data_IF_697559741754
#
_entry.id   IF_697559741754
#
_cell.length_a   1.000
_cell.length_b   1.000
_cell.length_c   1.000
_cell.angle_alpha   90.00
_cell.angle_beta   90.00
_cell.angle_gamma   90.00
#
_symmetry.space_group_name_H-M   'P 1'
#
loop_
_entity.id
_entity.type
_entity.pdbx_description
1 polymer ?
#
# COMPACT_ATOMS: atom_id res chain seq x y z
N UNK A 1 8.07 -10.05 5.65
CA UNK A 1 8.31 -8.79 4.54
C UNK A 1 6.39 -8.99 4.77
N UNK A 2 6.75 -7.41 4.12
CA UNK A 2 5.01 -7.20 3.65
C UNK A 2 5.01 -6.65 2.66
N UNK A 3 3.43 -6.70 2.07
CA UNK A 3 3.41 -5.78 0.54
C UNK A 3 2.34 -4.57 1.51
N UNK A 4 2.53 -3.69 0.78
CA UNK A 4 1.64 -2.33 1.15
C UNK A 4 1.15 -1.37 0.48
N UNK A 5 -0.02 -0.85 0.59
CA UNK A 5 -0.58 0.18 -0.53
C UNK A 5 -0.62 1.82 0.78
N UNK A 6 -0.53 2.89 -0.30
CA UNK A 6 -1.14 4.11 0.82
C UNK A 6 -2.20 4.98 -0.32
N UNK A 7 -3.36 4.82 0.06
CA UNK A 7 -4.67 5.17 -0.66
C UNK A 7 -5.08 6.36 0.51
N UNK A 8 -6.06 6.88 -0.42
CA UNK A 8 -7.25 8.42 -0.38
C UNK A 8 -8.46 7.39 -0.44
N UNK A 9 -9.90 8.10 -0.26
CA UNK A 9 -10.98 7.86 -0.50
C UNK A 9 -11.31 8.37 -1.63
N UNK A 10 -10.55 8.80 -2.85
CA UNK A 10 -10.65 9.06 -4.00
C UNK A 10 -11.30 8.56 -4.50
N UNK A 11 -12.63 7.94 -5.63
CA UNK A 11 -13.37 7.15 -6.46
C UNK A 11 -12.56 6.68 -7.67
N UNK A 12 -11.70 7.07 -8.12
CA UNK A 12 -11.00 6.74 -9.28
C UNK A 12 -9.87 5.70 -8.98
N UNK A 13 -9.50 5.97 -7.61
CA UNK A 13 -7.93 5.18 -7.14
C UNK A 13 -8.55 4.18 -6.59
N UNK A 14 -9.75 3.91 -5.95
CA UNK A 14 -10.14 3.23 -5.31
C UNK A 14 -10.61 2.04 -5.87
N UNK A 15 -11.18 2.46 -7.69
CA UNK A 15 -11.83 1.23 -8.66
C UNK A 15 -10.19 0.33 -9.01
N UNK A 16 -9.41 1.46 -9.21
CA UNK A 16 -7.46 0.86 -9.33
C UNK A 16 -7.24 0.11 -7.81
N UNK A 17 -7.51 0.61 -7.16
CA UNK A 17 -7.16 -0.56 -5.78
C UNK A 17 -7.48 -1.76 -5.73
N UNK A 18 -9.37 -1.99 -6.24
CA UNK A 18 -10.05 -2.88 -6.23
C UNK A 18 -8.71 -4.03 -7.02
N UNK A 19 -8.81 -3.76 -8.13
CA UNK A 19 -8.54 -4.18 -9.29
C UNK A 19 -7.01 -4.71 -8.76
N UNK A 20 -5.88 -3.76 -8.35
CA UNK A 20 -4.87 -3.97 -8.22
C UNK A 20 -4.69 -4.74 -7.19
N UNK A 21 -5.41 -5.01 -5.81
CA UNK A 21 -5.60 -6.21 -4.86
C UNK A 21 -6.03 -7.58 -5.55
N UNK A 22 -6.78 -7.13 -6.05
CA UNK A 22 -7.54 -8.48 -6.99
C UNK A 22 -6.95 -9.16 -7.86
N UNK A 23 -5.64 -8.57 -8.44
CA UNK A 23 -4.71 -8.86 -9.50
C UNK A 23 -3.73 -9.46 -8.46
N UNK A 24 -3.03 -8.85 -7.42
CA UNK A 24 -1.66 -9.51 -6.43
C UNK A 24 -2.66 -10.57 -5.85
N UNK A 25 -3.26 -10.88 -5.42
CA UNK A 25 -4.01 -12.12 -4.98
C UNK A 25 -3.82 -13.12 -6.15
N UNK A 26 -4.21 -12.91 -6.94
CA UNK A 26 -4.78 -14.16 -8.03
C UNK A 26 -3.33 -14.14 -8.77
N UNK A 27 -2.30 -13.71 -8.67
CA UNK A 27 -1.06 -13.86 -9.38
C UNK A 27 0.07 -14.09 -8.35
N UNK A 28 0.08 -13.91 -7.32
CA UNK A 28 0.91 -13.53 -6.16
C UNK A 28 0.68 -14.10 -4.86
N UNK A 29 -0.18 -13.13 -4.43
CA UNK A 29 -0.62 -13.64 -3.07
C UNK A 29 -1.58 -14.66 -2.43
N UNK A 30 -2.06 -15.37 -2.94
CA UNK A 30 -3.06 -16.47 -2.60
C UNK A 30 -2.07 -17.68 -2.37
N UNK A 31 -0.59 -18.02 -3.04
CA UNK A 31 0.41 -18.61 -3.38
C UNK A 31 1.43 -18.33 -1.73
N UNK A 32 1.95 -17.22 -1.42
CA UNK A 32 2.72 -16.72 -0.46
C UNK A 32 2.25 -15.97 0.67
N UNK A 33 0.93 -15.86 0.54
CA UNK A 33 0.26 -14.89 2.30
C UNK A 33 1.61 -14.20 2.69
N UNK A 34 1.52 -13.34 2.19
CA UNK A 34 2.26 -12.15 2.65
C UNK A 34 1.21 -11.00 3.17
N UNK A 35 1.09 -10.31 4.24
CA UNK A 35 0.50 -9.45 4.96
C UNK A 35 0.59 -8.06 4.22
N UNK A 36 -1.27 -8.00 3.61
CA UNK A 36 -1.13 -6.80 3.06
C UNK A 36 -1.52 -5.36 3.98
N UNK A 37 -0.82 -4.34 4.20
CA UNK A 37 -1.02 -2.80 4.81
C UNK A 37 -1.40 -2.00 3.93
N UNK A 38 -2.48 -1.43 4.45
CA UNK A 38 -3.25 -0.56 3.81
C UNK A 38 -3.37 0.72 4.51
N UNK A 39 -2.11 1.39 4.63
CA UNK A 39 -1.89 3.11 4.97
C UNK A 39 -2.79 3.80 3.99
N UNK A 40 -3.88 4.81 4.88
CA UNK A 40 -4.96 5.40 4.32
C UNK A 40 -5.27 6.53 4.66
N UNK A 41 -5.93 7.69 4.29
CA UNK A 41 -6.53 8.68 4.44
C UNK A 41 -7.81 8.27 4.46
N UNK A 42 -8.71 8.63 5.38
CA UNK A 42 -10.33 8.66 5.69
C UNK A 42 -11.09 7.34 5.17
N UNK A 43 -10.33 6.21 4.56
CA UNK A 43 -11.37 5.17 4.11
C UNK A 43 -12.32 4.60 5.16
N UNK A 44 -13.60 4.69 4.30
CA UNK A 44 -14.91 4.51 5.16
C UNK A 44 -14.98 3.36 5.49
N UNK A 45 -15.63 2.71 6.36
CA UNK A 45 -15.64 1.29 6.94
C UNK A 45 -16.35 0.45 5.33
N UNK A 46 -17.14 1.05 5.05
CA UNK A 46 -17.61 0.22 3.65
C UNK A 46 -16.94 0.14 2.43
N UNK A 47 -15.88 1.46 2.56
CA UNK A 47 -14.94 0.74 1.44
C UNK A 47 -13.95 -0.41 2.13
N UNK A 48 -13.49 -0.26 3.38
CA UNK A 48 -12.65 -0.89 3.90
C UNK A 48 -13.24 -2.49 3.94
N UNK A 49 -14.81 -2.83 3.85
CA UNK A 49 -15.52 -4.03 3.75
C UNK A 49 -15.21 -4.33 1.85
N UNK A 50 -15.29 -4.01 0.94
CA UNK A 50 -15.19 -3.75 -0.04
C UNK A 50 -13.69 -4.38 -0.78
N UNK A 51 -13.15 -3.75 0.07
CA UNK A 51 -11.29 -4.27 0.14
C UNK A 51 -11.43 -5.52 0.24
N UNK A 52 -12.30 -5.74 1.69
CA UNK A 52 -11.98 -7.22 2.52
C UNK A 52 -12.41 -8.50 1.00
N UNK A 53 -13.64 -7.84 0.90
CA UNK A 53 -14.88 -9.01 -0.08
C UNK A 53 -14.45 -9.37 -1.11
N UNK A 54 -13.44 -8.23 -1.78
CA UNK A 54 -12.89 -8.84 -3.00
C UNK A 54 -11.35 -10.04 -2.89
N UNK A 55 -11.17 -10.16 -1.79
CA UNK A 55 -9.83 -11.15 -1.88
C UNK A 55 -9.74 -11.78 0.31
N UNK A 56 -11.54 -12.38 0.39
CA UNK A 56 -11.27 -12.78 1.40
C UNK A 56 -10.35 -13.78 2.22
N UNK A 57 -9.65 -14.25 1.44
CA UNK A 57 -8.24 -15.30 2.51
C UNK A 57 -6.47 -14.34 2.17
N UNK A 58 -7.10 -13.13 2.08
CA UNK A 58 -5.60 -12.14 2.04
C UNK A 58 -5.96 -11.76 3.26
N UNK A 59 -4.76 -11.71 4.00
CA UNK A 59 -4.45 -11.00 5.71
C UNK A 59 -4.23 -9.31 5.21
N UNK A 60 -5.11 -8.76 5.29
CA UNK A 60 -5.71 -7.36 5.25
C UNK A 60 -5.39 -6.49 6.17
N UNK A 61 -4.45 -5.73 6.49
CA UNK A 61 -5.18 -4.89 7.69
C UNK A 61 -4.71 -3.19 7.89
N UNK A 62 -5.76 -2.58 8.27
CA UNK A 62 -6.22 -1.11 7.72
C UNK A 62 -5.35 0.21 8.61
N UNK A 63 -4.46 0.69 8.35
CA UNK A 63 -3.84 1.84 8.78
C UNK A 63 -4.41 3.31 8.98
N UNK A 64 -4.97 3.84 9.88
CA UNK A 64 -5.49 5.37 9.14
C UNK A 64 -4.16 6.29 10.27
N UNK A 65 -3.74 7.15 8.64
CA UNK A 65 -2.69 7.97 8.86
C UNK A 65 -2.77 9.08 8.70
N UNK A 66 -3.20 9.42 9.92
CA UNK A 66 -4.14 11.02 9.88
C UNK A 66 -2.81 12.26 9.26
N UNK A 67 -3.14 13.79 8.92
CA UNK A 67 -3.00 14.75 8.92
C UNK A 67 -1.71 14.93 8.08
N UNK A 68 -1.48 13.97 7.38
CA UNK A 68 -0.24 14.22 6.50
C UNK A 68 0.29 16.04 5.85
N UNK A 69 -0.49 16.23 6.01
CA UNK A 69 -0.63 17.79 5.51
C UNK A 69 -0.60 18.83 6.69
N UNK A 70 0.59 18.75 7.38
CA UNK A 70 0.42 20.29 8.39
C UNK A 70 -0.45 21.38 8.24
N UNK A 71 -1.36 21.67 9.13
CA UNK A 71 -2.78 22.46 9.21
C UNK A 71 -2.28 23.88 8.34
N UNK A 72 -1.18 24.71 9.13
CA UNK A 72 -0.65 25.48 8.03
C UNK A 72 -0.08 25.30 6.71
N UNK A 73 0.18 24.34 5.90
CA UNK A 73 0.22 24.20 4.82
C UNK A 73 -0.81 23.96 3.93
N UNK A 74 -2.11 23.80 4.27
CA UNK A 74 -3.70 23.56 3.72
C UNK A 74 -3.77 24.35 3.31
N UNK A 75 -3.20 26.15 3.64
CA UNK A 75 -3.77 26.93 2.80
C UNK A 75 -2.57 27.53 1.57
N UNK A 76 -1.73 26.73 1.35
CA UNK A 76 -0.80 26.90 -0.11
C UNK A 76 -0.94 25.75 -0.84
N UNK A 77 -1.54 24.73 -0.27
CA UNK A 77 -1.93 23.82 -1.53
C UNK A 77 -3.46 24.12 -2.70
N UNK A 78 -3.47 25.35 -2.96
CA UNK A 78 -3.65 25.52 -4.51
C UNK A 78 -3.89 25.44 -5.54
N UNK A 79 -2.77 24.57 -5.87
CA UNK A 79 -1.77 24.72 -6.98
C UNK A 79 -1.96 22.84 -7.20
N UNK A 80 -2.62 22.77 -8.49
CA UNK A 80 -3.25 21.58 -9.36
C UNK A 80 -2.80 20.58 -9.46
N UNK A 81 -2.29 19.41 -7.94
CA UNK A 81 -2.50 18.72 -7.69
C UNK A 81 -2.67 18.74 -6.44
N UNK A 82 -3.50 17.53 -5.98
CA UNK A 82 -4.57 17.28 -4.56
C UNK A 82 -3.30 17.92 -3.46
N UNK A 83 -3.94 18.44 -2.34
CA UNK A 83 -3.28 18.09 -0.72
C UNK A 83 -3.11 16.67 -0.86
N UNK A 84 -3.80 15.77 -1.11
CA UNK A 84 -4.01 14.73 -0.61
C UNK A 84 -2.90 13.62 -1.53
N UNK A 85 -2.45 13.78 -3.01
CA UNK A 85 -1.67 13.41 -3.61
C UNK A 85 0.60 14.06 -2.93
N UNK A 86 0.54 15.05 -2.50
CA UNK A 86 1.45 15.38 -2.11
C UNK A 86 1.40 14.66 -0.54
N UNK A 87 0.75 14.56 -0.03
CA UNK A 87 0.26 13.97 1.86
C UNK A 87 1.36 12.40 1.11
N UNK A 88 0.34 11.73 -0.01
CA UNK A 88 0.81 10.44 0.26
C UNK A 88 2.74 10.69 -0.45
N UNK A 89 2.84 11.03 -1.20
CA UNK A 89 3.88 10.93 -1.42
C UNK A 89 5.02 11.10 -0.36
N UNK A 90 4.91 12.52 0.27
CA UNK A 90 5.54 12.54 2.01
C UNK A 90 5.97 11.21 2.38
N UNK A 91 4.71 10.34 3.04
CA UNK A 91 4.59 9.35 3.59
C UNK A 91 5.42 8.41 3.06
N UNK A 92 5.06 7.81 1.70
CA UNK A 92 6.16 7.37 1.25
C UNK A 92 7.45 7.69 0.80
N UNK A 93 7.60 8.61 0.75
CA UNK A 93 9.15 9.15 1.29
C UNK A 93 10.01 9.30 2.16
N UNK A 94 9.27 8.65 3.22
CA UNK A 94 10.45 8.14 4.69
C UNK A 94 9.47 7.30 5.80
N UNK A 95 9.00 8.30 6.22
CA UNK A 95 7.96 8.55 7.38
C UNK A 95 6.83 6.92 7.47
N UNK A 96 6.84 6.42 6.33
CA UNK A 96 6.35 4.94 6.35
C UNK A 96 6.57 3.98 7.11
N UNK A 97 8.28 4.07 7.21
CA UNK A 97 9.51 2.87 7.30
C UNK A 97 9.14 3.38 9.17
N UNK A 98 9.13 4.19 9.73
CA UNK A 98 8.85 4.55 10.90
C UNK A 98 7.18 4.40 11.66
N UNK A 99 6.61 3.81 10.77
CA UNK A 99 4.99 3.20 11.24
C UNK A 99 5.43 2.43 11.98
N UNK A 100 4.57 2.30 13.22
CA UNK A 100 4.46 1.04 14.01
C UNK A 100 4.06 -0.32 13.40
N UNK A 101 3.37 -0.37 12.98
CA UNK A 101 2.66 -1.57 12.03
C UNK A 101 4.24 -2.08 10.65
N UNK A 102 4.97 -1.09 10.63
CA UNK A 102 6.34 -1.98 10.01
C UNK A 102 7.10 -2.72 10.69
N UNK A 103 6.65 -2.93 11.86
CA UNK A 103 7.62 -3.53 13.10
C UNK A 103 8.12 -4.55 12.72
N UNK A 104 9.25 -4.78 12.69
CA UNK A 104 9.88 -6.13 12.37
C UNK A 104 9.50 -7.11 10.86
N UNK A 105 9.12 -5.90 9.81
CA UNK A 105 9.51 -6.01 8.86
C UNK A 105 10.70 -5.85 7.50
N UNK A 106 11.66 -6.69 7.34
CA UNK A 106 13.07 -6.55 6.73
C UNK A 106 13.04 -5.74 5.32
N UNK A 107 11.60 -6.36 4.83
CA UNK A 107 11.46 -6.29 3.31
C UNK A 107 9.51 -5.49 3.18
N UNK A 108 9.48 -4.47 2.33
CA UNK A 108 8.53 -3.79 1.83
C UNK A 108 8.16 -4.06 0.84
N UNK A 109 7.43 -4.17 0.21
CA UNK A 109 7.20 -4.09 -1.28
C UNK A 109 5.62 -2.50 -1.16
N UNK A 110 6.03 -1.37 -2.03
CA UNK A 110 5.34 -0.77 -1.99
C UNK A 110 4.62 -0.70 -3.20
N UNK A 111 3.17 -0.79 -3.76
CA UNK A 111 2.56 -1.03 -4.26
C UNK A 111 1.55 0.56 -4.44
N UNK A 112 1.57 1.24 -5.62
CA UNK A 112 0.24 2.03 -5.87
C UNK A 112 -1.08 1.56 -6.40
N UNK A 113 -2.12 2.38 -6.26
CA UNK A 113 -3.27 1.85 -6.79
C UNK A 113 -3.64 1.19 -8.16
N UNK A 114 -2.68 1.73 -8.78
CA UNK A 114 -3.16 1.49 -10.66
C UNK A 114 -1.62 0.21 -10.88
N UNK A 115 -0.72 -0.60 -9.32
CA UNK A 115 -0.39 -1.42 -9.72
C UNK A 115 -1.33 -2.58 -10.17
N UNK A 116 -0.31 -3.61 -11.23
CA UNK A 116 -1.15 -4.39 -11.73
C UNK A 116 -0.50 -5.81 -12.52
N UNK A 117 -0.60 -7.00 -11.78
CA UNK A 117 0.13 -8.47 -12.09
C UNK A 117 -0.47 -8.48 -13.23
N UNK A 118 0.13 -8.53 -14.38
CA UNK A 118 -0.68 -9.36 -15.83
C UNK A 118 -0.22 -10.88 -15.91
N UNK A 119 0.57 -11.47 -14.77
CA UNK A 119 0.48 -13.04 -14.96
C UNK A 119 0.83 -13.21 -13.94
N UNK A 120 0.95 -14.74 -13.45
CA UNK A 120 1.71 -15.21 -12.15
C UNK A 120 3.12 -14.62 -12.26
N UNK A 121 3.22 -14.57 -10.77
CA UNK A 121 4.61 -14.23 -10.57
C UNK A 121 4.89 -15.78 -8.90
N UNK A 122 5.87 -16.54 -9.99
CA UNK A 122 5.89 -17.94 -9.58
C UNK A 122 7.14 -17.87 -8.20
N UNK A 123 8.08 -16.87 -8.48
CA UNK A 123 8.89 -17.30 -7.17
C UNK A 123 8.70 -15.85 -6.17
N UNK A 124 9.48 -16.08 -4.70
CA UNK A 124 9.35 -15.22 -3.96
C UNK A 124 10.24 -14.74 -3.72
N UNK A 125 9.40 -13.04 -4.08
CA UNK A 125 10.87 -11.92 -4.11
C UNK A 125 11.37 -11.93 -3.32
N UNK A 126 11.19 -11.69 -1.48
CA UNK A 126 11.45 -11.55 -0.45
C UNK A 126 12.07 -12.86 -0.01
N UNK A 127 12.23 -13.81 -0.05
CA UNK A 127 12.57 -15.18 -0.28
C UNK A 127 13.86 -15.07 -0.73
N UNK A 128 13.93 -14.12 -2.07
CA UNK A 128 15.16 -14.17 -3.14
C UNK A 128 15.89 -12.82 -2.19
N UNK A 129 15.69 -12.35 -2.38
CA UNK A 129 16.25 -10.35 -1.13
C UNK A 129 17.16 -11.35 -0.16
N UNK A 130 15.95 -12.01 1.04
CA UNK A 130 16.89 -12.78 1.90
C UNK A 130 17.87 -13.61 1.43
N UNK A 131 17.61 -14.25 1.07
CA UNK A 131 19.10 -15.30 0.29
C UNK A 131 20.01 -14.42 -0.43
N UNK A 132 19.91 -13.41 -0.86
CA UNK A 132 20.83 -12.47 -1.89
C UNK A 132 21.32 -11.77 -1.29
N UNK A 133 22.46 -11.40 -0.27
CA UNK A 133 22.57 -9.86 -0.22
C UNK A 133 23.00 -8.84 -1.29
N UNK A 134 23.43 -9.58 -2.35
CA UNK A 134 23.68 -8.78 -3.48
C UNK A 134 22.69 -7.90 -4.62
N UNK A 135 21.34 -8.49 -3.51
CA UNK A 135 19.94 -7.71 -4.69
C UNK A 135 19.69 -6.43 -3.27
N UNK A 136 20.24 -6.15 -2.33
CA UNK A 136 19.87 -5.24 -1.34
C UNK A 136 20.89 -4.58 -1.40
N UNK A 137 20.40 -3.09 -1.36
CA UNK A 137 20.94 -1.82 -1.51
C UNK A 137 21.08 -1.59 0.16
N UNK A 138 22.67 -0.87 0.70
CA UNK A 138 22.73 -0.97 2.32
C UNK A 138 23.30 0.64 2.10
#
# INVERSE_FOLDING_TARGET
AAVHYVVNEDAEHLKELLFSIESLWMHFNERFDYPVLIFHDGLSPKTRESIVAKTPGQRIWFFSVGNWVPSEAQHALHSNFGAGYMAQSRFRSGPVFHHEALDGFDYLWSLDSDSHFPAPVDVDPFLQLHSNPELVIG
#
